data_IF_522941958710
#
_entry.id   IF_522941958710
#
_cell.length_a   1.000
_cell.length_b   1.000
_cell.length_c   1.000
_cell.angle_alpha   90.00
_cell.angle_beta   90.00
_cell.angle_gamma   90.00
#
_symmetry.space_group_name_H-M   'P 1'
#
loop_
_entity.id
_entity.type
_entity.pdbx_description
1 polymer ?
#
# COMPACT_ATOMS: atom_id res chain seq x y z
N UNK A 1 -40.43 15.27 64.69
CA UNK A 1 -41.73 14.09 65.28
C UNK A 1 -40.47 13.03 64.67
N UNK A 2 -40.82 12.25 66.28
CA UNK A 2 -41.04 10.88 66.36
C UNK A 2 -40.15 9.98 65.31
N UNK A 3 -39.15 9.32 65.93
CA UNK A 3 -38.49 8.07 66.66
C UNK A 3 -39.05 6.60 66.69
N UNK A 4 -37.82 6.11 66.07
CA UNK A 4 -36.86 5.23 66.34
C UNK A 4 -37.47 3.36 66.37
N UNK A 5 -36.36 2.65 66.20
CA UNK A 5 -35.82 1.50 66.30
C UNK A 5 -36.85 0.27 66.18
N UNK A 6 -35.82 -0.76 65.12
CA UNK A 6 -35.93 -2.01 65.64
C UNK A 6 -37.15 -2.88 65.12
N UNK A 7 -36.30 -4.42 64.99
CA UNK A 7 -36.56 -5.53 65.16
C UNK A 7 -37.48 -6.25 64.34
N UNK A 8 -36.61 -7.11 62.81
CA UNK A 8 -36.89 -8.58 62.86
C UNK A 8 -37.73 -9.67 63.48
N UNK A 9 -38.60 -9.81 62.47
CA UNK A 9 -38.79 -11.59 62.66
C UNK A 9 -39.52 -12.51 61.50
N UNK A 10 -39.03 -13.65 60.93
CA UNK A 10 -39.43 -14.74 59.97
C UNK A 10 -40.87 -14.58 59.68
N UNK A 11 -40.64 -15.50 58.67
CA UNK A 11 -40.95 -16.78 58.40
C UNK A 11 -42.52 -16.72 57.66
N UNK A 12 -43.18 -16.81 56.01
CA UNK A 12 -43.27 -18.22 56.12
C UNK A 12 -43.97 -18.36 54.28
N UNK A 13 -43.31 -19.27 53.61
CA UNK A 13 -43.71 -19.58 52.59
C UNK A 13 -44.41 -19.69 51.64
N UNK A 14 -44.43 -19.21 50.29
CA UNK A 14 -45.40 -20.40 49.13
C UNK A 14 -44.37 -20.52 48.18
N UNK A 15 -44.43 -21.45 47.47
CA UNK A 15 -43.24 -22.04 46.36
C UNK A 15 -43.61 -21.35 45.25
N UNK A 16 -42.95 -21.26 43.91
CA UNK A 16 -43.29 -21.86 42.82
C UNK A 16 -41.90 -22.10 42.19
N UNK A 17 -42.43 -23.58 41.88
CA UNK A 17 -40.77 -24.11 41.25
C UNK A 17 -41.21 -24.11 39.57
N UNK A 18 -40.00 -23.38 38.86
CA UNK A 18 -39.65 -24.04 37.67
C UNK A 18 -38.21 -24.73 37.72
N UNK A 19 -38.06 -25.78 37.50
CA UNK A 19 -37.07 -26.33 37.16
C UNK A 19 -36.57 -26.30 35.85
N UNK A 20 -35.36 -25.39 35.34
CA UNK A 20 -34.80 -25.54 34.25
C UNK A 20 -33.44 -25.94 33.96
N UNK A 21 -33.44 -27.40 33.59
CA UNK A 21 -32.38 -27.89 33.42
C UNK A 21 -31.55 -27.61 32.60
N UNK A 22 -29.87 -27.14 33.50
CA UNK A 22 -29.04 -26.73 32.37
C UNK A 22 -28.00 -28.27 32.27
N UNK A 23 -28.80 -29.02 31.27
CA UNK A 23 -27.77 -29.61 30.53
C UNK A 23 -26.37 -29.16 30.00
N UNK A 24 -25.25 -29.05 30.84
CA UNK A 24 -24.07 -29.22 30.12
C UNK A 24 -23.48 -30.24 28.88
N UNK A 25 -23.53 -29.38 27.89
CA UNK A 25 -22.86 -30.56 27.06
C UNK A 25 -21.63 -30.29 26.65
N UNK A 26 -20.77 -30.99 27.67
CA UNK A 26 -19.85 -31.38 26.81
C UNK A 26 -19.40 -31.36 25.43
N UNK A 27 -19.11 -30.03 25.00
CA UNK A 27 -18.30 -29.99 23.51
C UNK A 27 -17.20 -30.43 23.45
N UNK A 28 -16.93 -31.91 22.41
CA UNK A 28 -15.70 -32.20 22.39
C UNK A 28 -14.92 -31.44 21.62
N UNK A 29 -13.23 -30.92 21.78
CA UNK A 29 -12.87 -30.13 21.07
C UNK A 29 -12.32 -30.38 19.60
N UNK A 30 -13.53 -30.03 18.52
CA UNK A 30 -13.57 -30.44 17.56
C UNK A 30 -12.77 -28.86 16.87
N UNK A 31 -11.46 -28.63 16.83
CA UNK A 31 -11.00 -28.04 16.04
C UNK A 31 -11.55 -27.70 14.68
N UNK A 32 -12.89 -26.26 14.33
CA UNK A 32 -13.26 -26.51 13.24
C UNK A 32 -12.06 -26.38 12.40
N UNK A 33 -11.51 -27.33 11.21
CA UNK A 33 -10.66 -27.12 10.81
C UNK A 33 -11.46 -26.64 9.20
N UNK A 34 -11.10 -24.86 9.39
CA UNK A 34 -11.74 -24.22 8.32
C UNK A 34 -11.04 -25.19 6.80
N UNK A 35 -11.97 -25.53 6.10
CA UNK A 35 -11.89 -26.46 4.50
C UNK A 35 -11.06 -25.91 4.07
N UNK A 36 -9.53 -26.18 3.34
CA UNK A 36 -8.50 -25.32 3.20
C UNK A 36 -9.36 -25.08 1.55
N UNK A 37 -9.08 -23.53 1.00
CA UNK A 37 -9.82 -23.29 -0.43
C UNK A 37 -9.19 -24.77 -1.54
N UNK A 38 -10.13 -24.69 -2.33
CA UNK A 38 -10.17 -25.41 -3.46
C UNK A 38 -9.22 -24.59 -4.71
N UNK A 39 -8.30 -25.03 -4.74
CA UNK A 39 -7.48 -24.15 -5.69
C UNK A 39 -7.65 -24.91 -6.91
N UNK A 40 -6.96 -24.10 -8.09
CA UNK A 40 -7.00 -24.99 -9.44
C UNK A 40 -5.89 -25.44 -10.01
N UNK A 41 -5.43 -25.85 -10.85
CA UNK A 41 -3.76 -26.11 -11.66
C UNK A 41 -3.03 -24.93 -11.39
N UNK A 42 -3.24 -23.74 -11.16
CA UNK A 42 -2.62 -22.45 -11.54
C UNK A 42 -3.27 -21.46 -10.36
N UNK A 43 -2.35 -20.73 -9.77
CA UNK A 43 -2.49 -19.44 -9.21
C UNK A 43 -2.15 -17.94 -9.88
N UNK A 44 -2.43 -17.42 -9.63
CA UNK A 44 -1.79 -16.00 -10.09
C UNK A 44 -2.22 -14.95 -8.87
N UNK A 45 -0.98 -14.50 -8.03
CA UNK A 45 -0.50 -13.86 -6.83
C UNK A 45 -0.30 -12.09 -7.71
N UNK A 46 -0.89 -11.38 -6.76
CA UNK A 46 -0.62 -9.55 -7.06
C UNK A 46 -0.38 -8.85 -6.09
N UNK A 47 0.33 -7.79 -6.25
CA UNK A 47 0.85 -6.99 -5.87
C UNK A 47 0.88 -5.26 -6.34
N UNK A 48 0.94 -3.94 -5.75
CA UNK A 48 1.34 -2.81 -5.60
C UNK A 48 2.72 -3.00 -5.47
N UNK A 49 3.41 -2.10 -5.97
CA UNK A 49 4.92 -2.39 -5.88
C UNK A 49 5.71 -1.36 -4.85
N UNK A 50 4.63 -0.45 -3.93
CA UNK A 50 5.28 0.88 -2.92
C UNK A 50 4.04 0.48 -1.40
N UNK A 51 3.04 0.08 -1.91
CA UNK A 51 1.91 -0.34 -0.54
C UNK A 51 0.83 0.87 -0.60
N UNK A 52 1.47 1.91 -1.59
CA UNK A 52 0.30 2.92 -1.47
C UNK A 52 1.42 3.90 -2.67
N UNK A 53 0.30 4.59 -3.52
CA UNK A 53 0.97 5.52 -4.17
C UNK A 53 -0.04 6.47 -4.04
N UNK A 54 0.88 7.98 -3.53
CA UNK A 54 0.42 9.65 -3.31
C UNK A 54 0.19 10.12 -4.40
N UNK A 55 -1.36 11.08 -4.60
CA UNK A 55 -1.14 12.09 -5.96
C UNK A 55 -1.57 13.58 -4.86
N UNK A 56 -2.00 14.41 -5.61
CA UNK A 56 -2.36 15.25 -5.58
C UNK A 56 -4.09 15.51 -5.70
N UNK A 57 -5.05 15.83 -4.92
CA UNK A 57 -6.49 16.47 -5.00
C UNK A 57 -6.43 17.16 -6.20
N UNK A 58 -5.19 18.60 -6.05
CA UNK A 58 -5.03 19.43 -7.09
C UNK A 58 -4.13 19.93 -7.80
N UNK A 59 -4.23 20.19 -9.09
CA UNK A 59 -3.00 20.26 -9.86
C UNK A 59 -3.03 21.70 -10.12
N UNK A 60 -4.12 22.50 -9.77
CA UNK A 60 -3.99 24.28 -10.13
C UNK A 60 -2.71 24.85 -10.09
N UNK A 61 -2.21 24.33 -9.37
CA UNK A 61 -0.97 25.64 -8.45
C UNK A 61 0.48 24.75 -8.65
N UNK A 62 0.90 23.88 -7.73
CA UNK A 62 2.20 22.79 -7.94
C UNK A 62 1.55 21.15 -8.55
N UNK A 63 2.55 20.26 -9.26
CA UNK A 63 2.68 18.73 -8.94
C UNK A 63 4.12 18.60 -8.05
N UNK A 64 3.76 17.33 -7.16
CA UNK A 64 4.59 16.86 -6.80
C UNK A 64 4.87 15.32 -7.15
N UNK A 65 3.52 14.40 -7.08
CA UNK A 65 3.02 13.50 -7.93
C UNK A 65 2.00 13.19 -8.79
N UNK A 66 2.12 12.86 -9.81
CA UNK A 66 0.75 12.18 -10.64
C UNK A 66 -0.25 11.40 -10.36
N UNK A 67 -1.27 11.34 -11.03
CA UNK A 67 -1.76 9.80 -10.59
C UNK A 67 -1.23 8.87 -11.28
N UNK A 68 -0.73 7.78 -10.83
CA UNK A 68 0.02 6.82 -10.98
C UNK A 68 -0.13 5.58 -9.99
N UNK A 69 -0.13 4.18 -10.07
CA UNK A 69 -0.11 3.13 -9.61
C UNK A 69 0.91 2.37 -10.36
N UNK A 70 1.59 1.11 -9.88
CA UNK A 70 2.19 -0.45 -10.43
C UNK A 70 1.53 -1.40 -9.46
N UNK A 71 0.96 -2.16 -10.30
CA UNK A 71 0.76 -3.73 -10.14
C UNK A 71 1.91 -4.96 -11.07
N UNK A 72 2.22 -5.22 -10.23
CA UNK A 72 2.80 -6.65 -10.41
C UNK A 72 2.57 -8.26 -10.45
N UNK A 73 2.33 -8.89 -10.99
CA UNK A 73 1.40 -10.52 -11.19
C UNK A 73 2.40 -11.63 -11.63
N UNK A 74 2.45 -12.53 -11.15
CA UNK A 74 3.00 -13.77 -11.06
C UNK A 74 1.95 -15.24 -11.23
N UNK A 75 2.19 -15.64 -12.07
CA UNK A 75 1.70 -17.01 -12.19
C UNK A 75 2.23 -17.77 -12.02
N UNK A 76 1.65 -19.09 -11.20
CA UNK A 76 2.35 -20.08 -10.56
C UNK A 76 1.61 -21.41 -10.96
N UNK A 77 1.83 -22.27 -12.03
CA UNK A 77 1.52 -23.53 -12.55
C UNK A 77 1.96 -24.38 -10.99
N UNK A 78 1.11 -25.15 -10.33
CA UNK A 78 0.89 -25.75 -9.08
C UNK A 78 1.27 -27.39 -9.50
N UNK A 79 2.23 -27.77 -8.73
CA UNK A 79 3.04 -29.03 -8.90
C UNK A 79 3.42 -30.08 -7.90
N UNK A 80 4.13 -30.88 -7.89
CA UNK A 80 5.19 -31.74 -6.96
C UNK A 80 6.03 -30.51 -6.77
N UNK A 81 6.06 -30.19 -7.58
CA UNK A 81 7.52 -28.66 -8.02
C UNK A 81 6.74 -27.86 -8.82
N UNK A 82 6.48 -27.20 -7.98
CA UNK A 82 5.65 -26.03 -9.03
C UNK A 82 6.93 -24.98 -9.80
N UNK A 83 6.49 -24.26 -10.78
CA UNK A 83 6.68 -23.43 -12.04
C UNK A 83 6.18 -22.20 -11.88
N UNK A 84 6.91 -21.30 -12.09
CA UNK A 84 6.29 -19.55 -12.45
C UNK A 84 6.30 -19.97 -13.78
N UNK A 85 5.33 -19.49 -14.10
CA UNK A 85 5.09 -19.16 -15.51
C UNK A 85 5.77 -18.04 -16.23
N UNK A 86 6.43 -18.40 -17.31
CA UNK A 86 7.10 -17.64 -17.61
C UNK A 86 6.12 -16.67 -18.75
N UNK A 87 6.40 -15.54 -18.80
CA UNK A 87 5.20 -14.41 -19.82
C UNK A 87 6.32 -14.67 -21.26
N UNK A 88 4.66 -15.07 -22.12
CA UNK A 88 4.65 -15.41 -22.98
C UNK A 88 3.80 -15.23 -23.99
N UNK A 89 3.55 -14.93 -25.16
CA UNK A 89 1.79 -14.70 -26.31
C UNK A 89 0.50 -15.49 -25.73
N UNK A 90 1.34 -17.04 -25.48
CA UNK A 90 -0.28 -17.93 -25.28
C UNK A 90 -0.11 -17.78 -23.47
N UNK A 91 0.57 -17.16 -22.43
CA UNK A 91 0.57 -16.87 -21.36
C UNK A 91 -0.07 -15.19 -20.77
N UNK A 92 -1.00 -14.77 -20.81
CA UNK A 92 -1.47 -13.65 -20.52
C UNK A 92 -1.95 -13.21 -19.10
N UNK A 93 -1.61 -12.28 -18.22
CA UNK A 93 -2.45 -11.41 -17.57
C UNK A 93 -2.97 -10.10 -17.57
N UNK A 94 -4.54 -10.35 -17.45
CA UNK A 94 -5.30 -9.26 -17.70
C UNK A 94 -5.79 -8.32 -15.98
N UNK A 95 -6.28 -7.70 -16.11
CA UNK A 95 -6.61 -7.04 -14.88
C UNK A 95 -7.69 -5.14 -15.39
N UNK A 96 -8.70 -5.45 -14.33
CA UNK A 96 -9.30 -4.28 -14.31
C UNK A 96 -9.86 -4.15 -12.67
N UNK A 97 -10.31 -2.62 -12.55
CA UNK A 97 -10.61 -2.60 -11.26
C UNK A 97 -11.87 -1.44 -11.05
N UNK A 98 -13.31 -3.01 -10.72
CA UNK A 98 -14.35 -2.39 -10.57
C UNK A 98 -15.20 -1.12 -10.33
N UNK A 99 -14.25 -0.44 -8.91
CA UNK A 99 -14.81 0.60 -7.95
C UNK A 99 -14.45 2.11 -9.05
N UNK A 100 -13.37 1.44 -10.27
CA UNK A 100 -12.75 2.73 -10.79
C UNK A 100 -12.66 2.62 -11.87
N UNK A 101 -13.97 3.33 -12.64
CA UNK A 101 -14.05 2.75 -13.93
C UNK A 101 -13.59 4.23 -14.97
N UNK A 102 -13.58 5.12 -14.37
CA UNK A 102 -13.03 6.51 -14.61
C UNK A 102 -12.65 7.17 -13.51
N UNK A 103 -11.81 8.21 -14.04
CA UNK A 103 -11.16 9.20 -13.01
C UNK A 103 -11.12 10.78 -13.79
N UNK A 104 -11.66 10.44 -14.72
CA UNK A 104 -11.91 12.33 -15.29
C UNK A 104 -12.52 13.31 -14.79
N UNK A 105 -13.85 12.74 -13.47
CA UNK A 105 -14.42 13.46 -13.04
C UNK A 105 -14.08 13.50 -11.26
N UNK A 106 -13.17 13.11 -11.08
CA UNK A 106 -12.16 12.63 -9.90
C UNK A 106 -11.30 13.60 -9.43
N UNK A 107 -10.36 13.93 -10.37
CA UNK A 107 -9.33 14.81 -10.09
C UNK A 107 -9.17 15.94 -11.78
N UNK A 108 -8.47 16.89 -10.91
CA UNK A 108 -8.46 17.95 -12.55
C UNK A 108 -6.91 17.69 -13.03
N UNK A 109 -6.33 16.63 -12.74
CA UNK A 109 -5.14 16.18 -13.69
C UNK A 109 -5.19 16.07 -15.04
N UNK A 110 -6.21 15.99 -15.92
CA UNK A 110 -6.43 16.10 -16.66
C UNK A 110 -6.63 17.36 -17.70
N UNK A 111 -6.82 18.57 -17.20
CA UNK A 111 -6.57 19.79 -16.95
C UNK A 111 -4.91 20.44 -17.35
N UNK A 112 -4.47 20.10 -16.26
CA UNK A 112 -3.36 20.81 -15.91
C UNK A 112 -1.98 19.65 -16.36
N UNK A 113 -2.33 18.74 -16.95
CA UNK A 113 -1.42 17.38 -17.22
C UNK A 113 -0.11 18.27 -18.52
N UNK A 114 -0.60 18.81 -19.32
CA UNK A 114 -0.21 19.40 -20.35
C UNK A 114 1.05 20.63 -19.83
N UNK A 115 0.10 21.40 -18.90
CA UNK A 115 1.39 22.41 -18.17
C UNK A 115 2.17 21.40 -17.22
N UNK A 116 2.03 20.82 -16.74
CA UNK A 116 3.14 20.44 -15.90
C UNK A 116 4.14 19.16 -16.55
N UNK A 117 3.78 18.57 -16.58
CA UNK A 117 4.88 17.73 -17.69
C UNK A 117 4.79 17.47 -19.37
N UNK A 118 4.01 18.65 -19.95
CA UNK A 118 4.06 18.48 -21.16
C UNK A 118 3.36 17.27 -21.78
N UNK A 119 2.64 16.52 -21.28
CA UNK A 119 1.66 15.52 -21.59
C UNK A 119 0.21 15.56 -22.02
N UNK A 120 -0.03 15.33 -23.12
CA UNK A 120 -1.32 14.98 -23.31
C UNK A 120 -1.90 14.05 -23.83
N UNK A 121 -2.69 13.61 -22.67
CA UNK A 121 -2.93 11.88 -22.54
C UNK A 121 -4.18 11.78 -22.82
N UNK A 122 -4.77 10.73 -23.10
CA UNK A 122 -6.10 10.53 -23.65
C UNK A 122 -6.79 10.47 -21.87
N UNK A 123 -8.14 10.58 -22.07
CA UNK A 123 -9.15 10.63 -21.30
C UNK A 123 -8.71 8.95 -20.80
N UNK A 124 -8.80 8.94 -18.65
CA UNK A 124 -8.72 7.49 -18.26
C UNK A 124 -7.30 6.30 -19.05
N UNK A 125 -6.08 7.93 -19.87
CA UNK A 125 -5.19 6.86 -20.03
C UNK A 125 -3.87 7.36 -19.22
N UNK A 126 -2.99 6.69 -18.30
CA UNK A 126 -1.87 7.04 -17.13
C UNK A 126 -0.93 7.38 -18.19
N UNK A 127 -0.30 7.60 -17.77
CA UNK A 127 1.57 8.54 -18.37
C UNK A 127 2.13 7.30 -18.79
N UNK A 128 2.15 6.00 -18.40
CA UNK A 128 2.82 4.97 -19.33
C UNK A 128 1.40 4.40 -20.32
N UNK A 129 0.77 4.93 -20.83
CA UNK A 129 -0.92 4.29 -21.73
C UNK A 129 -1.66 3.14 -21.28
N UNK A 130 -1.52 3.07 -20.02
CA UNK A 130 -2.32 2.19 -19.43
C UNK A 130 -3.20 2.60 -18.89
N UNK A 131 -4.73 2.12 -19.20
CA UNK A 131 -5.96 2.63 -18.09
C UNK A 131 -6.31 1.66 -16.98
N UNK A 132 -7.48 1.97 -16.43
CA UNK A 132 -8.05 1.50 -15.29
C UNK A 132 -8.44 -0.11 -15.72
N UNK A 133 -8.03 -0.86 -17.37
CA UNK A 133 -8.06 -2.14 -17.05
C UNK A 133 -7.19 -2.37 -18.64
N UNK A 134 -7.01 -3.70 -18.54
CA UNK A 134 -6.11 -3.56 -19.82
C UNK A 134 -5.00 -5.08 -19.74
N UNK A 135 -4.25 -5.15 -20.70
CA UNK A 135 -3.26 -6.46 -20.11
C UNK A 135 -2.06 -6.05 -19.55
N UNK A 136 -1.75 -6.54 -18.33
CA UNK A 136 -0.30 -5.73 -18.26
C UNK A 136 0.68 -6.71 -18.99
N UNK A 137 2.05 -6.30 -18.68
CA UNK A 137 3.25 -6.25 -20.10
C UNK A 137 3.85 -7.02 -19.19
N UNK A 138 4.67 -8.38 -20.34
CA UNK A 138 5.79 -9.23 -19.75
C UNK A 138 6.61 -8.20 -19.08
N UNK A 139 7.30 -8.71 -17.73
CA UNK A 139 8.95 -8.94 -17.78
C UNK A 139 9.48 -10.42 -17.18
N UNK A 140 10.13 -10.64 -18.68
CA UNK A 140 10.49 -11.94 -18.68
C UNK A 140 12.09 -11.55 -18.13
N UNK A 141 12.60 -10.65 -17.74
CA UNK A 141 13.87 -10.40 -16.81
C UNK A 141 13.55 -11.12 -15.55
N UNK A 142 12.18 -10.77 -15.02
CA UNK A 142 12.10 -10.64 -13.48
C UNK A 142 11.05 -11.73 -13.43
N UNK A 143 10.72 -12.61 -14.73
CA UNK A 143 10.04 -13.20 -14.82
C UNK A 143 8.55 -13.15 -14.09
N UNK A 144 7.89 -12.23 -14.55
CA UNK A 144 6.58 -11.49 -13.80
C UNK A 144 5.64 -10.74 -14.99
N UNK A 145 4.33 -10.45 -14.80
CA UNK A 145 3.81 -9.74 -15.73
C UNK A 145 3.71 -8.45 -14.86
N UNK A 146 4.13 -6.68 -15.12
CA UNK A 146 4.07 -5.61 -14.98
C UNK A 146 2.77 -4.40 -15.53
N UNK A 147 2.24 -3.78 -14.53
CA UNK A 147 1.28 -2.54 -15.68
C UNK A 147 2.05 -1.51 -14.84
N UNK A 148 1.99 -0.34 -14.91
CA UNK A 148 2.71 0.86 -14.45
C UNK A 148 2.03 1.99 -15.05
N UNK A 149 1.96 3.37 -13.96
CA UNK A 149 0.98 4.08 -14.64
C UNK A 149 -0.35 4.09 -14.67
N UNK A 150 -0.84 3.06 -14.13
CA UNK A 150 -2.32 3.31 -14.41
C UNK A 150 -2.82 4.44 -13.20
N UNK A 151 -3.81 5.29 -13.50
CA UNK A 151 -4.53 6.32 -13.58
C UNK A 151 -5.14 6.50 -12.19
N UNK A 152 -5.22 5.22 -11.13
CA UNK A 152 -6.37 5.51 -10.07
C UNK A 152 -6.38 6.71 -9.20
N UNK A 153 -7.78 6.83 -8.92
CA UNK A 153 -8.35 7.97 -7.81
C UNK A 153 -8.45 6.97 -6.83
N UNK A 154 -8.59 8.05 -5.46
CA UNK A 154 -8.60 7.47 -4.04
C UNK A 154 -10.31 8.05 -4.10
N UNK A 155 -10.79 7.99 -5.26
CA UNK A 155 -12.35 8.64 -5.07
C UNK A 155 -12.93 7.26 -6.27
N UNK A 156 -13.78 6.34 -5.56
CA UNK A 156 -14.68 5.07 -6.74
C UNK A 156 -15.58 6.15 -7.69
N UNK A 157 -16.46 5.38 -8.46
CA UNK A 157 -17.29 5.74 -9.44
C UNK A 157 -18.61 6.61 -8.87
N UNK A 158 -18.86 6.33 -7.70
CA UNK A 158 -19.99 6.71 -6.79
C UNK A 158 -19.61 7.94 -6.17
N UNK A 159 -18.23 8.76 -5.85
CA UNK A 159 -17.58 9.64 -5.66
C UNK A 159 -17.21 9.51 -4.08
N UNK A 160 -17.51 7.83 -3.37
CA UNK A 160 -16.93 7.76 -2.34
C UNK A 160 -15.02 7.62 -2.54
N UNK A 161 -14.45 8.17 -1.11
CA UNK A 161 -13.32 8.46 -0.79
C UNK A 161 -13.00 6.85 -0.43
N UNK A 162 -12.19 5.77 -0.99
CA UNK A 162 -11.32 4.86 -0.80
C UNK A 162 -10.08 4.68 -1.07
N UNK A 163 -9.43 4.73 -0.41
CA UNK A 163 -7.83 4.74 -0.18
C UNK A 163 -7.43 3.47 -0.81
N UNK A 164 -8.20 2.16 -0.58
CA UNK A 164 -7.99 0.63 -1.17
C UNK A 164 -9.26 0.33 -1.83
N UNK A 165 -8.84 0.75 -3.37
CA UNK A 165 -9.45 0.06 -4.47
C UNK A 165 -8.79 -1.23 -4.63
N UNK A 166 -9.98 -2.26 -5.26
CA UNK A 166 -9.27 -3.48 -5.62
C UNK A 166 -9.62 -3.75 -6.54
N UNK A 167 -8.11 -4.40 -7.54
CA UNK A 167 -8.16 -4.68 -9.01
C UNK A 167 -8.16 -6.29 -8.71
N UNK A 168 -9.55 -7.00 -9.59
CA UNK A 168 -9.09 -8.10 -9.82
C UNK A 168 -7.74 -8.22 -11.48
N UNK A 169 -7.61 -8.94 -10.86
CA UNK A 169 -6.21 -9.52 -11.78
C UNK A 169 -6.58 -11.57 -12.23
N UNK A 170 -6.14 -11.43 -13.40
CA UNK A 170 -6.80 -12.50 -14.42
C UNK A 170 -5.10 -13.19 -15.08
N UNK A 171 -5.23 -14.53 -14.68
CA UNK A 171 -4.11 -15.38 -15.21
C UNK A 171 -5.07 -15.53 -16.39
N UNK A 172 -4.39 -15.84 -17.93
CA UNK A 172 -5.22 -16.64 -18.78
C UNK A 172 -4.21 -17.72 -19.54
N UNK A 173 -4.52 -18.79 -20.16
CA UNK A 173 -3.70 -19.47 -21.09
C UNK A 173 -4.66 -19.83 -22.16
N UNK A 174 -4.18 -19.35 -23.40
CA UNK A 174 -4.04 -19.78 -25.02
C UNK A 174 -6.00 -19.38 -24.57
N UNK A 175 -6.14 -17.77 -23.78
CA UNK A 175 -7.39 -17.19 -23.98
C UNK A 175 -8.50 -17.63 -23.27
N UNK A 176 -7.73 -18.91 -21.83
CA UNK A 176 -8.84 -19.67 -21.16
C UNK A 176 -8.14 -19.00 -19.68
N UNK A 177 -9.49 -18.54 -18.87
CA UNK A 177 -9.11 -18.25 -17.24
C UNK A 177 -8.83 -19.05 -16.38
N UNK A 178 -7.66 -19.55 -16.03
CA UNK A 178 -7.01 -20.38 -15.04
C UNK A 178 -7.11 -19.94 -13.85
N UNK A 179 -6.65 -18.57 -13.55
CA UNK A 179 -6.67 -18.63 -12.18
C UNK A 179 -7.05 -17.06 -12.01
N UNK A 180 -7.43 -17.13 -10.39
CA UNK A 180 -7.57 -15.33 -10.05
C UNK A 180 -7.43 -14.72 -8.83
N UNK A 181 -7.04 -13.33 -9.07
CA UNK A 181 -6.92 -13.05 -8.00
C UNK A 181 -7.33 -11.79 -7.73
N UNK A 182 -7.58 -10.88 -6.26
CA UNK A 182 -8.29 -9.63 -5.82
C UNK A 182 -6.87 -9.35 -5.19
N UNK A 183 -6.74 -7.88 -5.52
CA UNK A 183 -5.43 -7.12 -4.83
C UNK A 183 -5.63 -5.34 -4.65
N UNK A 184 -5.17 -5.02 -3.63
CA UNK A 184 -5.35 -3.30 -3.18
C UNK A 184 -4.14 -2.66 -4.32
N UNK A 185 -4.85 -1.61 -4.54
CA UNK A 185 -4.73 -0.69 -6.00
C UNK A 185 -4.47 0.65 -4.55
N UNK A 186 -3.56 0.72 -3.74
CA UNK A 186 -3.81 2.09 -3.23
C UNK A 186 -3.39 2.79 -3.57
N UNK A 187 -4.59 4.24 -3.05
CA UNK A 187 -4.36 5.60 -3.72
C UNK A 187 -4.61 6.72 -2.90
N UNK A 188 -3.68 7.85 -2.08
CA UNK A 188 -4.43 8.77 -1.72
C UNK A 188 -3.82 9.96 -1.94
N UNK A 189 -4.28 11.29 -1.26
CA UNK A 189 -4.17 12.22 -1.83
C UNK A 189 -4.13 13.01 -0.29
N UNK A 190 -3.89 12.35 1.27
CA UNK A 190 -3.87 12.87 1.91
C UNK A 190 -3.14 13.58 2.38
N UNK A 191 -1.86 14.10 1.32
CA UNK A 191 -1.23 14.86 1.39
C UNK A 191 -1.55 16.23 2.19
N UNK A 192 -1.12 16.95 3.34
CA UNK A 192 -1.98 17.55 4.05
C UNK A 192 -1.07 18.78 4.45
N UNK A 193 -1.00 19.66 3.74
CA UNK A 193 0.03 20.92 3.49
C UNK A 193 -1.13 22.13 4.49
N UNK A 194 -2.64 21.70 4.65
CA UNK A 194 -3.39 22.80 5.41
C UNK A 194 -3.03 22.92 6.70
N UNK A 195 -2.55 21.72 7.26
CA UNK A 195 -2.33 21.38 8.78
C UNK A 195 -1.29 22.91 8.99
N UNK A 196 -0.41 23.39 8.42
CA UNK A 196 0.69 24.71 8.26
C UNK A 196 0.77 25.91 7.58
N UNK A 197 0.33 25.38 6.12
CA UNK A 197 -0.02 26.37 5.23
C UNK A 197 -1.17 27.10 4.87
N UNK A 198 -1.29 28.57 4.98
CA UNK A 198 -2.72 28.97 5.03
C UNK A 198 -3.51 28.88 5.92
N UNK A 199 -2.69 28.97 7.11
CA UNK A 199 -3.60 28.80 8.57
C UNK A 199 -3.40 29.73 9.50
N UNK A 200 -3.48 30.81 10.03
CA UNK A 200 -4.91 30.80 10.56
C UNK A 200 -5.58 31.88 9.32
N UNK A 201 -5.90 32.05 8.47
CA UNK A 201 -6.34 33.23 7.62
C UNK A 201 -7.41 32.74 6.55
N UNK A 202 -8.71 33.30 7.36
CA UNK A 202 -9.63 32.34 6.61
C UNK A 202 -9.44 32.90 5.16
N UNK A 203 -9.36 32.15 3.72
CA UNK A 203 -9.13 32.20 2.51
C UNK A 203 -7.70 32.26 1.85
N UNK A 204 -7.18 31.79 2.74
CA UNK A 204 -5.53 31.70 1.80
C UNK A 204 -5.73 30.18 1.44
N UNK A 205 -5.66 30.25 0.36
CA UNK A 205 -5.52 28.90 -0.62
C UNK A 205 -4.14 28.30 -0.09
N UNK A 206 -3.98 27.16 0.46
CA UNK A 206 -2.58 26.51 0.81
C UNK A 206 -1.55 26.08 -0.18
N UNK A 207 -2.29 25.85 -1.26
CA UNK A 207 -1.12 25.77 -2.17
C UNK A 207 -0.56 27.13 -2.80
N UNK A 208 -1.41 27.85 -2.95
CA UNK A 208 -1.00 29.11 -3.25
C UNK A 208 0.24 29.93 -1.87
N UNK A 209 -0.16 29.67 -0.73
CA UNK A 209 0.75 29.78 0.29
C UNK A 209 1.95 28.87 0.32
N UNK A 210 2.24 27.96 -0.20
CA UNK A 210 3.60 27.16 -0.62
C UNK A 210 3.95 27.97 -1.43
N UNK A 211 3.76 27.91 -2.84
CA UNK A 211 4.32 28.93 -3.56
C UNK A 211 5.37 30.37 -3.17
N UNK A 212 3.86 31.18 -2.62
CA UNK A 212 4.49 32.51 -1.99
C UNK A 212 5.63 32.26 -0.79
N UNK A 213 5.61 31.54 0.33
CA UNK A 213 6.63 30.96 1.05
C UNK A 213 8.40 30.66 0.16
N UNK A 214 8.01 29.80 -0.71
CA UNK A 214 8.63 29.36 -1.54
C UNK A 214 9.37 30.51 -2.10
N UNK A 215 8.82 31.41 -2.47
CA UNK A 215 9.54 32.83 -3.76
C UNK A 215 9.75 33.73 -2.06
N UNK A 216 9.33 34.05 -1.55
CA UNK A 216 9.79 34.29 -0.61
C UNK A 216 11.41 34.34 0.24
N UNK A 217 11.57 32.40 0.59
CA UNK A 217 12.17 31.82 0.70
C UNK A 217 13.55 31.71 0.30
N UNK A 218 13.42 31.78 -1.28
CA UNK A 218 14.35 31.29 -2.56
C UNK A 218 14.52 32.37 -3.27
N UNK A 219 13.53 33.51 -3.39
CA UNK A 219 13.37 34.55 -4.59
C UNK A 219 13.14 34.28 -5.76
N UNK A 220 12.54 33.04 -5.57
CA UNK A 220 11.53 32.78 -7.31
C UNK A 220 10.46 33.46 -7.27
N UNK A 221 9.59 33.55 -8.10
CA UNK A 221 8.35 33.85 -9.18
C UNK A 221 7.22 32.74 -9.27
N UNK A 222 7.43 31.64 -8.41
CA UNK A 222 6.49 30.57 -8.74
C UNK A 222 5.11 30.44 -9.15
N UNK A 223 4.81 31.39 -7.64
CA UNK A 223 3.14 31.80 -7.82
C UNK A 223 2.81 32.33 -9.19
N UNK A 224 3.52 32.83 -9.96
CA UNK A 224 3.32 33.93 -11.17
C UNK A 224 3.81 32.57 -12.66
N UNK A 225 4.17 31.58 -12.28
CA UNK A 225 4.42 30.70 -13.27
C UNK A 225 3.26 29.72 -12.98
N UNK A 226 3.03 29.38 -11.76
CA UNK A 226 1.75 28.09 -11.70
C UNK A 226 0.77 27.76 -12.92
N UNK A 227 0.52 26.79 -13.35
CA UNK A 227 1.26 25.73 -12.47
C UNK A 227 2.84 25.36 -12.49
N UNK A 228 3.53 24.78 -11.53
CA UNK A 228 4.57 24.24 -11.66
C UNK A 228 4.83 22.60 -11.35
N UNK A 229 5.78 21.58 -11.80
CA UNK A 229 6.03 20.68 -11.80
C UNK A 229 7.28 20.93 -10.33
N UNK A 230 7.09 20.70 -9.24
CA UNK A 230 8.19 20.72 -8.17
C UNK A 230 9.61 19.64 -8.75
N UNK A 231 9.22 18.62 -9.23
CA UNK A 231 10.51 17.89 -10.12
C UNK A 231 10.89 18.31 -11.16
N UNK A 232 10.62 19.82 -11.86
CA UNK A 232 11.65 20.60 -13.00
C UNK A 232 12.04 21.07 -12.62
N UNK A 233 12.97 21.77 -11.12
CA UNK A 233 13.87 22.22 -10.51
C UNK A 233 14.60 20.97 -9.57
N UNK A 234 13.53 20.68 -8.70
CA UNK A 234 14.12 19.34 -7.71
C UNK A 234 15.07 17.94 -8.55
N UNK A 235 15.43 17.12 -7.42
CA UNK A 235 16.15 15.96 -8.58
C UNK A 235 14.82 15.05 -8.25
N UNK A 236 13.94 14.01 -8.85
CA UNK A 236 12.97 13.00 -8.33
C UNK A 236 13.18 12.25 -8.92
N UNK A 237 13.80 10.75 -8.16
CA UNK A 237 13.73 9.44 -9.02
C UNK A 237 12.10 8.90 -9.52
N UNK A 238 11.42 9.43 -8.40
CA UNK A 238 10.14 8.61 -8.94
C UNK A 238 9.39 9.56 -9.93
N UNK A 239 9.70 10.34 -10.49
CA UNK A 239 9.77 10.72 -11.90
C UNK A 239 10.71 10.81 -13.19
N UNK A 240 11.35 10.25 -12.65
CA UNK A 240 12.74 10.02 -13.66
C UNK A 240 13.38 11.62 -13.48
N UNK A 241 13.61 12.65 -12.69
CA UNK A 241 13.83 13.97 -12.98
C UNK A 241 15.01 14.38 -12.74
N UNK A 242 15.86 14.73 -13.26
CA UNK A 242 17.14 14.73 -12.75
C UNK A 242 17.69 15.97 -11.90
N UNK A 243 17.00 17.14 -12.09
CA UNK A 243 16.84 18.29 -11.51
C UNK A 243 17.61 19.18 -11.87
N UNK A 244 18.07 20.35 -11.26
CA UNK A 244 18.59 21.36 -11.64
C UNK A 244 19.75 21.75 -11.44
N UNK A 245 20.92 21.79 -11.53
CA UNK A 245 22.25 22.19 -10.82
C UNK A 245 22.31 23.25 -10.14
N UNK A 246 22.70 22.38 -8.51
CA UNK A 246 22.73 23.59 -7.08
C UNK A 246 21.60 23.44 -6.68
N UNK A 247 20.45 22.72 -7.48
CA UNK A 247 19.23 22.98 -6.31
C UNK A 247 18.94 20.96 -5.64
N UNK A 248 18.65 21.34 -4.49
CA UNK A 248 18.73 19.88 -3.92
C UNK A 248 17.83 19.00 -4.42
N UNK A 249 18.22 17.42 -4.30
CA UNK A 249 16.71 17.01 -4.24
C UNK A 249 15.43 17.16 -3.65
N UNK A 250 14.54 16.99 -4.55
CA UNK A 250 12.80 16.94 -3.78
C UNK A 250 12.99 16.51 -2.37
N UNK A 251 13.20 15.75 -2.09
CA UNK A 251 13.29 14.85 -0.52
C UNK A 251 14.44 15.55 0.46
N UNK A 252 15.32 15.75 0.28
CA UNK A 252 16.02 16.79 0.51
C UNK A 252 15.54 18.02 1.00
N UNK A 253 14.81 18.68 0.21
CA UNK A 253 14.54 20.36 0.15
C UNK A 253 13.40 20.11 1.17
N UNK A 254 12.36 19.26 1.10
CA UNK A 254 11.08 18.82 1.76
C UNK A 254 11.22 18.68 3.26
N UNK A 255 12.20 17.55 3.43
CA UNK A 255 11.94 17.19 4.45
C UNK A 255 13.32 18.23 5.47
N UNK A 256 14.28 18.68 5.00
CA UNK A 256 15.34 19.57 5.55
C UNK A 256 14.53 20.66 6.02
N UNK A 257 13.49 21.42 4.96
CA UNK A 257 12.86 22.40 5.00
C UNK A 257 12.16 22.48 6.31
N UNK A 258 10.94 21.07 6.37
CA UNK A 258 10.11 20.55 7.70
C UNK A 258 10.93 19.84 9.18
N UNK A 259 11.84 19.59 8.91
CA UNK A 259 12.17 18.50 10.14
C UNK A 259 12.26 19.41 11.73
N UNK A 260 12.22 20.76 11.28
CA UNK A 260 12.27 21.91 12.35
C UNK A 260 11.53 22.56 12.72
N UNK A 261 10.36 21.95 12.07
CA UNK A 261 9.03 23.46 11.76
C UNK A 261 7.45 22.35 12.56
N UNK A 262 7.50 21.16 13.14
CA UNK A 262 6.32 21.15 13.94
C UNK A 262 6.36 21.35 14.80
N UNK A 263 6.79 22.37 15.32
CA UNK A 263 6.67 22.59 16.86
C UNK A 263 5.02 24.29 16.90
N UNK A 264 4.44 24.36 15.36
CA UNK A 264 3.41 24.83 14.88
C UNK A 264 2.13 24.03 15.11
N UNK A 265 2.44 22.67 15.44
CA UNK A 265 1.10 22.22 15.48
C UNK A 265 0.73 21.82 16.97
N UNK A 266 -0.65 22.00 17.24
CA UNK A 266 -1.10 22.23 18.67
C UNK A 266 -2.06 21.03 19.04
N UNK A 267 -1.96 19.86 18.48
CA UNK A 267 -2.12 18.49 18.47
C UNK A 267 -1.45 17.86 18.06
N UNK A 268 -0.91 16.57 18.83
CA UNK A 268 0.23 15.98 18.57
C UNK A 268 -0.25 15.21 17.65
N UNK A 269 0.25 14.72 16.35
CA UNK A 269 0.59 13.24 15.82
C UNK A 269 0.80 11.96 16.37
N UNK A 270 -0.12 11.25 16.14
CA UNK A 270 -0.15 10.15 16.59
C UNK A 270 1.75 9.23 15.54
N UNK A 271 1.77 9.98 14.42
CA UNK A 271 3.16 10.05 13.98
C UNK A 271 2.71 10.88 12.78
N UNK A 272 3.86 11.27 12.85
CA UNK A 272 5.04 13.11 12.19
C UNK A 272 4.86 12.91 10.72
N UNK A 273 5.46 11.77 10.43
CA UNK A 273 5.17 11.35 9.33
C UNK A 273 4.13 11.98 8.04
N UNK A 274 2.80 11.26 8.88
CA UNK A 274 1.29 12.02 8.32
C UNK A 274 1.16 12.94 8.62
N UNK A 275 1.84 14.27 8.34
CA UNK A 275 1.12 15.26 8.12
C UNK A 275 1.60 15.48 6.63
N UNK A 276 2.56 15.04 6.10
CA UNK A 276 2.83 15.09 4.63
C UNK A 276 2.41 13.89 3.99
N UNK A 277 2.80 12.52 4.33
CA UNK A 277 2.47 11.07 3.58
C UNK A 277 0.82 10.34 4.11
N UNK A 278 0.34 10.14 3.15
CA UNK A 278 -0.80 9.24 3.41
C UNK A 278 -1.17 8.97 5.24
N UNK A 279 -2.01 8.60 5.86
CA UNK A 279 -1.75 8.34 7.28
C UNK A 279 -3.17 8.56 8.31
N UNK A 280 -4.00 9.04 8.30
CA UNK A 280 -5.15 9.25 9.12
C UNK A 280 -6.14 8.71 8.53
N UNK A 281 -6.61 8.56 7.64
CA UNK A 281 -7.34 7.50 6.98
C UNK A 281 -6.54 6.32 5.95
N UNK A 282 -5.75 6.66 4.84
CA UNK A 282 -5.34 5.85 3.80
C UNK A 282 -4.24 5.27 4.51
N UNK A 283 -3.74 5.14 5.91
CA UNK A 283 -2.39 4.46 6.64
C UNK A 283 -1.92 3.87 5.81
N UNK A 284 -0.75 4.39 5.58
CA UNK A 284 0.35 4.20 3.88
C UNK A 284 0.90 2.86 4.86
N UNK A 285 1.51 2.84 5.83
CA UNK A 285 1.56 1.70 6.60
C UNK A 285 0.55 1.16 7.60
N UNK A 286 0.16 -0.08 7.04
CA UNK A 286 -0.79 -0.73 8.15
C UNK A 286 -0.23 -2.49 8.05
N UNK A 287 0.73 -2.62 7.73
CA UNK A 287 1.84 -4.02 8.01
C UNK A 287 1.76 -4.96 9.78
N UNK A 288 2.46 -6.00 9.50
CA UNK A 288 2.28 -7.07 10.07
C UNK A 288 3.65 -5.79 11.36
N UNK A 289 4.39 -5.66 11.04
CA UNK A 289 5.20 -4.21 11.74
C UNK A 289 4.68 -3.41 12.58
N UNK A 290 3.49 -2.57 12.06
CA UNK A 290 2.58 -1.78 12.92
C UNK A 290 1.90 -2.89 13.70
N UNK A 291 1.08 -3.52 13.26
CA UNK A 291 -0.02 -4.50 13.99
C UNK A 291 0.46 -4.97 14.79
N UNK A 292 1.74 -5.96 14.60
CA UNK A 292 2.16 -6.94 15.79
C UNK A 292 3.51 -6.55 16.67
N UNK A 293 4.17 -5.16 16.41
CA UNK A 293 5.42 -4.79 16.78
C UNK A 293 5.34 -3.05 17.43
N UNK A 294 3.72 -2.59 16.67
CA UNK A 294 4.20 -0.59 17.39
C UNK A 294 4.92 -0.02 16.37
N UNK A 295 5.75 -0.77 15.53
CA UNK A 295 6.83 -0.18 14.60
C UNK A 295 6.51 0.78 14.06
N UNK A 296 6.59 1.86 13.49
CA UNK A 296 6.45 3.31 13.11
C UNK A 296 7.45 3.77 11.82
N UNK A 297 6.89 4.55 10.97
CA UNK A 297 8.15 5.14 9.84
C UNK A 297 9.66 5.55 10.72
N UNK A 298 9.71 5.79 11.56
CA UNK A 298 11.08 6.23 12.00
C UNK A 298 11.94 4.99 12.44
N UNK A 299 11.12 3.97 12.89
CA UNK A 299 12.07 2.79 12.93
C UNK A 299 12.66 1.93 11.96
N UNK A 300 12.19 2.17 10.71
CA UNK A 300 12.64 1.94 9.16
C UNK A 300 13.48 3.02 8.62
N UNK A 301 12.99 4.40 8.27
CA UNK A 301 13.31 5.26 7.76
C UNK A 301 14.39 5.86 8.27
N UNK A 302 14.20 6.63 9.88
CA UNK A 302 15.20 7.43 10.38
C UNK A 302 14.29 8.51 10.56
N UNK A 303 14.28 9.60 11.47
CA UNK A 303 13.77 10.95 11.40
C UNK A 303 13.89 11.86 10.21
N UNK A 304 12.83 12.56 9.97
CA UNK A 304 12.97 13.37 9.00
C UNK A 304 13.94 14.00 8.48
N UNK A 305 15.49 14.38 9.31
CA UNK A 305 16.52 14.70 8.96
C UNK A 305 17.20 13.76 8.63
N UNK A 306 17.27 12.49 8.78
CA UNK A 306 18.05 11.36 7.85
C UNK A 306 16.88 10.85 6.75
N UNK A 307 15.56 10.95 6.57
CA UNK A 307 15.54 11.53 5.08
C UNK A 307 15.72 12.52 4.33
N UNK A 308 15.85 13.65 4.83
CA UNK A 308 16.30 14.49 4.33
C UNK A 308 17.70 14.73 4.24
N UNK A 309 18.84 13.65 4.28
CA UNK A 309 19.89 13.30 4.12
C UNK A 309 20.04 13.90 2.13
N UNK A 310 20.95 14.33 2.08
CA UNK A 310 21.48 14.95 0.91
C UNK A 310 22.00 13.63 0.21
N UNK A 311 22.98 12.48 0.25
CA UNK A 311 23.44 11.48 0.30
C UNK A 311 22.75 10.37 0.30
N UNK A 312 21.12 10.49 0.55
CA UNK A 312 20.45 9.40 0.08
C UNK A 312 19.29 9.65 -0.76
N UNK A 313 19.09 8.53 -1.61
CA UNK A 313 18.80 8.46 -2.69
C UNK A 313 16.99 7.69 -2.34
N UNK A 314 16.31 8.72 -2.47
CA UNK A 314 14.99 8.75 -2.35
C UNK A 314 14.08 7.22 -3.18
N UNK A 315 13.43 6.50 -3.13
CA UNK A 315 13.35 5.24 -4.07
C UNK A 315 14.14 4.19 -4.46
N UNK A 316 15.38 4.61 -3.76
CA UNK A 316 16.60 4.04 -4.21
C UNK A 316 17.11 3.34 -2.83
N UNK A 317 17.36 3.61 -2.17
CA UNK A 317 18.22 4.12 -0.66
C UNK A 317 17.10 3.45 0.67
N UNK A 318 16.21 2.69 -0.08
CA UNK A 318 15.13 1.87 1.11
C UNK A 318 15.33 1.28 2.34
N UNK A 319 14.59 0.60 3.43
CA UNK A 319 14.99 0.14 4.50
C UNK A 319 15.07 -1.45 4.29
N UNK A 320 15.90 -2.23 4.67
CA UNK A 320 15.96 -3.73 3.87
C UNK A 320 15.65 -4.62 5.03
N UNK A 321 14.97 -5.80 4.46
CA UNK A 321 14.86 -6.70 5.83
C UNK A 321 16.09 -7.18 6.91
N UNK A 322 17.24 -7.42 5.62
CA UNK A 322 18.19 -7.21 6.38
C UNK A 322 18.75 -7.31 7.03
N UNK A 323 18.34 -5.71 7.49
CA UNK A 323 18.87 -4.80 8.27
C UNK A 323 18.91 -5.25 9.58
N UNK A 324 17.21 -5.98 9.92
CA UNK A 324 16.78 -5.64 11.56
C UNK A 324 16.47 -7.75 11.62
N UNK A 325 15.93 -8.31 10.21
CA UNK A 325 15.47 -9.89 9.97
C UNK A 325 16.87 -10.66 10.19
N UNK A 326 17.43 -11.50 10.67
CA UNK A 326 18.58 -12.82 10.84
C UNK A 326 17.84 -14.01 11.86
N UNK A 327 18.21 -15.29 10.78
CA UNK A 327 17.66 -15.84 10.70
C UNK A 327 18.29 -17.23 10.07
N UNK A 328 19.17 -18.10 10.56
CA UNK A 328 20.32 -18.58 9.88
C UNK A 328 20.10 -19.62 9.02
N UNK A 329 20.53 -19.64 7.89
CA UNK A 329 19.93 -20.31 6.62
C UNK A 329 19.37 -19.28 5.81
N UNK A 330 18.62 -18.28 6.24
CA UNK A 330 17.91 -17.70 4.90
C UNK A 330 18.74 -16.90 4.72
N UNK A 331 18.26 -16.12 3.16
CA UNK A 331 18.88 -14.89 2.59
C UNK A 331 18.16 -14.07 2.56
N UNK A 332 18.24 -12.53 2.40
CA UNK A 332 17.20 -11.80 2.37
C UNK A 332 17.48 -10.55 0.88
N UNK A 333 16.91 -9.59 0.87
CA UNK A 333 17.55 -9.10 -0.49
C UNK A 333 18.20 -9.06 -1.05
N UNK A 334 18.94 -9.37 -2.47
CA UNK A 334 19.78 -9.31 -3.14
C UNK A 334 20.54 -8.23 -3.23
N UNK A 335 22.14 -7.88 -3.00
CA UNK A 335 22.53 -6.58 -3.68
C UNK A 335 22.30 -5.88 -4.21
N UNK A 336 22.10 -4.15 -4.16
CA UNK A 336 21.25 -3.24 -4.71
C UNK A 336 20.48 -3.74 -4.99
N UNK A 337 19.20 -4.78 -4.56
CA UNK A 337 18.20 -5.27 -4.83
C UNK A 337 16.94 -4.54 -3.90
N UNK A 338 15.94 -4.34 -4.40
CA UNK A 338 14.71 -3.47 -3.28
C UNK A 338 14.26 -4.55 -2.96
N UNK A 339 13.39 -4.46 -1.82
CA UNK A 339 12.25 -6.08 -1.97
C UNK A 339 10.99 -6.10 -2.78
N UNK A 340 10.84 -5.03 -2.79
CA UNK A 340 9.70 -5.43 -4.06
C UNK A 340 10.37 -5.85 -5.54
N UNK A 341 11.47 -5.73 -5.61
CA UNK A 341 12.15 -6.72 -6.79
C UNK A 341 13.13 -7.98 -6.37
N UNK A 342 13.40 -8.32 -4.69
CA UNK A 342 14.23 -9.50 -4.57
C UNK A 342 13.29 -10.57 -5.15
N UNK A 343 14.08 -11.54 -4.89
CA UNK A 343 13.76 -13.18 -4.88
C UNK A 343 14.12 -14.38 -3.69
N UNK A 344 13.44 -15.03 -3.42
CA UNK A 344 13.28 -16.16 -2.65
C UNK A 344 13.12 -17.13 -3.45
N UNK A 345 13.05 -18.33 -2.43
CA UNK A 345 12.56 -19.88 -2.71
C UNK A 345 12.66 -20.02 -4.63
N UNK A 346 13.83 -20.32 -4.96
CA UNK A 346 13.91 -20.79 -6.28
C UNK A 346 12.96 -19.25 -7.04
N UNK A 347 13.47 -18.11 -7.12
CA UNK A 347 13.52 -17.27 -8.10
C UNK A 347 11.68 -16.50 -7.28
N UNK A 348 11.18 -17.03 -6.45
CA UNK A 348 9.78 -16.35 -6.37
C UNK A 348 10.05 -15.18 -5.53
N UNK A 349 9.37 -14.08 -5.98
CA UNK A 349 9.27 -12.96 -5.78
C UNK A 349 8.70 -12.75 -4.10
N UNK A 350 9.67 -11.67 -3.42
CA UNK A 350 9.43 -12.06 -1.86
C UNK A 350 8.27 -11.36 -1.46
N UNK A 351 7.34 -10.68 -2.42
CA UNK A 351 5.86 -10.31 -2.05
C UNK A 351 5.03 -11.48 -2.39
N UNK A 352 5.57 -12.10 -2.91
CA UNK A 352 4.61 -13.04 -3.99
C UNK A 352 3.97 -13.77 -1.58
N UNK A 353 5.36 -13.94 -1.03
CA UNK A 353 4.55 -14.51 0.13
C UNK A 353 4.34 -13.66 0.79
N UNK A 354 4.74 -12.38 1.38
CA UNK A 354 4.98 -11.69 1.86
C UNK A 354 4.04 -10.28 2.42
N UNK A 355 3.94 -9.95 0.81
CA UNK A 355 3.17 -8.79 0.49
C UNK A 355 3.62 -7.31 -0.14
N UNK A 356 3.00 -6.31 -0.13
CA UNK A 356 3.60 -5.41 -0.63
C UNK A 356 4.05 -4.42 0.42
N UNK A 357 5.39 -4.05 0.14
CA UNK A 357 6.10 -2.75 1.07
C UNK A 357 4.80 -1.79 1.66
N UNK A 358 4.99 -1.67 3.39
CA UNK A 358 3.94 -1.43 3.84
C UNK A 358 2.79 -1.72 4.51
N UNK A 359 2.45 -2.87 3.77
CA UNK A 359 1.16 -3.91 3.74
C UNK A 359 1.79 -5.32 3.57
N UNK A 360 2.92 -5.06 3.88
CA UNK A 360 3.58 -6.72 4.58
C UNK A 360 2.45 -7.34 5.45
N UNK A 361 1.75 -8.64 5.01
CA UNK A 361 0.67 -9.57 5.83
C UNK A 361 1.26 -10.19 6.60
N UNK A 362 0.07 -10.27 8.18
CA UNK A 362 -1.16 -9.81 8.03
C UNK A 362 -0.99 -7.81 8.12
N UNK A 363 -2.24 -7.58 7.45
CA UNK A 363 -2.37 -6.47 7.39
C UNK A 363 -3.39 -5.59 8.67
N UNK A 364 -3.69 -4.71 8.53
CA UNK A 364 -4.68 -4.27 9.44
C UNK A 364 -5.88 -3.72 8.67
N UNK A 365 -5.27 -3.41 7.61
CA UNK A 365 -6.57 -3.60 6.39
C UNK A 365 -7.19 -5.08 6.08
N UNK A 366 -8.72 -5.38 5.92
CA UNK A 366 -9.20 -6.58 5.71
C UNK A 366 -9.01 -6.77 4.03
N UNK A 367 -8.74 -5.62 3.30
CA UNK A 367 -8.77 -5.89 1.91
C UNK A 367 -7.45 -6.32 0.86
N UNK A 368 -6.23 -5.87 1.72
CA UNK A 368 -4.77 -6.69 1.92
C UNK A 368 -5.26 -8.04 1.80
N UNK A 369 -5.49 -8.61 2.99
CA UNK A 369 -5.69 -9.75 3.32
C UNK A 369 -6.19 -10.87 2.40
N UNK A 370 -7.00 -10.10 1.54
CA UNK A 370 -8.42 -11.03 0.93
C UNK A 370 -7.39 -12.17 -0.02
N UNK A 371 -6.57 -11.59 -0.55
CA UNK A 371 -5.40 -12.93 -1.08
C UNK A 371 -5.28 -13.90 -0.53
N UNK A 372 -4.55 -13.77 0.33
CA UNK A 372 -3.91 -14.58 1.41
C UNK A 372 -5.25 -15.61 2.16
N UNK A 373 -6.02 -14.94 2.19
CA UNK A 373 -7.54 -15.62 2.65
C UNK A 373 -7.91 -16.45 1.66
N UNK A 374 -8.35 -16.04 0.68
CA UNK A 374 -8.19 -16.58 -0.91
C UNK A 374 -7.30 -17.96 -1.43
N UNK A 375 -6.10 -17.59 -0.74
CA UNK A 375 -4.86 -19.02 -1.52
C UNK A 375 -4.72 -20.07 -0.18
N UNK A 376 -4.89 -19.34 1.03
CA UNK A 376 -4.95 -20.02 2.42
C UNK A 376 -5.92 -20.44 3.32
N UNK A 377 -6.81 -19.64 3.22
CA UNK A 377 -7.84 -19.53 4.45
C UNK A 377 -7.58 -18.97 5.30
N UNK A 378 -6.64 -18.34 5.67
CA UNK A 378 -6.30 -17.12 6.75
C UNK A 378 -5.49 -16.11 6.31
N UNK A 379 -5.43 -14.70 6.43
CA UNK A 379 -4.96 -13.91 6.49
C UNK A 379 -3.71 -14.04 6.91
N UNK A 380 -2.17 -13.29 6.20
CA UNK A 380 -1.22 -13.33 6.84
C UNK A 380 0.01 -13.47 5.65
N UNK A 381 1.10 -14.21 5.85
CA UNK A 381 2.24 -14.43 4.90
C UNK A 381 1.96 -16.14 4.66
N UNK A 382 1.88 -16.03 3.02
CA UNK A 382 1.49 -17.50 2.92
C UNK A 382 2.32 -18.27 2.98
N UNK A 383 1.87 -19.35 3.85
CA UNK A 383 3.01 -20.19 4.62
C UNK A 383 2.52 -21.43 4.46
N UNK A 384 0.81 -22.38 3.67
CA UNK A 384 0.63 -23.45 3.64
C UNK A 384 1.03 -23.52 1.77
N UNK A 385 2.20 -24.83 1.64
CA UNK A 385 2.91 -25.25 1.20
C UNK A 385 2.08 -25.53 0.19
N UNK A 386 0.94 -26.04 0.10
CA UNK A 386 -0.27 -26.67 -0.81
C UNK A 386 -0.93 -25.47 -1.87
N UNK A 387 -0.51 -24.04 -1.27
CA UNK A 387 -0.71 -23.15 -2.09
C UNK A 387 -0.55 -23.40 -3.40
N UNK A 388 1.06 -23.39 -3.79
CA UNK A 388 2.04 -23.87 -4.57
C UNK A 388 1.58 -25.56 -4.91
N UNK A 389 2.50 -26.22 -3.91
CA UNK A 389 2.86 -27.67 -4.48
C UNK A 389 1.47 -28.12 -4.49
N UNK A 390 1.00 -29.06 -4.91
CA UNK A 390 -0.09 -30.38 -5.22
C UNK A 390 -0.04 -31.30 -3.50
N UNK A 391 1.28 -31.07 -3.38
CA UNK A 391 0.55 -31.78 -1.39
C UNK A 391 2.83 -30.81 -0.99
N UNK A 392 2.14 -31.23 0.64
CA UNK A 392 3.32 -30.81 1.43
C UNK A 392 4.54 -31.43 1.03
N UNK A 393 5.47 -30.48 0.67
CA UNK A 393 6.89 -31.14 0.61
C UNK A 393 7.64 -31.71 2.00
N UNK A 394 7.72 -32.87 1.67
CA UNK A 394 8.45 -33.63 2.88
C UNK A 394 9.97 -32.82 3.45
N UNK A 395 10.75 -31.86 1.86
CA UNK A 395 11.73 -31.30 2.57
C UNK A 395 11.35 -30.16 3.37
N UNK A 396 12.31 -29.63 4.07
CA UNK A 396 12.30 -28.37 5.08
C UNK A 396 12.06 -27.41 4.16
N UNK A 397 11.46 -26.22 4.12
CA UNK A 397 11.35 -25.12 3.66
C UNK A 397 12.59 -24.42 3.43
N UNK A 398 13.15 -23.69 2.29
CA UNK A 398 14.32 -23.04 2.30
C UNK A 398 14.00 -21.27 1.94
N UNK A 399 14.56 -21.06 2.33
CA UNK A 399 14.57 -19.13 2.05
C UNK A 399 15.76 -18.75 1.35
N UNK A 400 16.10 -18.94 0.43
CA UNK A 400 17.51 -18.87 -0.55
C UNK A 400 16.93 -18.76 -2.43
N UNK A 401 17.34 -17.60 -2.93
CA UNK A 401 17.42 -17.88 -4.03
C UNK A 401 17.46 -19.45 -4.81
N UNK A 402 18.75 -20.10 -4.37
CA UNK A 402 19.48 -21.36 -4.39
C UNK A 402 19.05 -22.37 -3.60
N UNK A 403 18.48 -23.32 -4.09
CA UNK A 403 17.91 -24.57 -3.51
C UNK A 403 16.90 -24.87 -2.99
#
# INVERSE_FOLDING_TARGET
MADLKRRNKKRHSVSLACAGVFAVALMSGASLRIAQPELGPYIVVSQNDLGMHCMQRDYRYFMILPPYNTMQAVAIRRGLEPDIVEPDPENTVEYFIPSNTTTIDKTNWWVYSQALLGVDQPADVGLTGHALFGSMQPDRGRGLWEVTGVPISPMNDAGIDNPYPLATVIYKRQGSELARTQMVVPASWELNCALCHGNPEPGVNTELDVLQDHDRLHGTTLEADAPITCAACHADPALGALGQPGVSPLSTAMHGAHADRFDVLTTPLVESCYACHPGERAQCQRDVHLLEHDMRCTDCHGEMADVGDPGRQPWVDEPRCGDCHSRPGFEFEQPGTLFRNSVGHKGVQCWVCHGSPHAITPTTSEADNLQAVRLQGAPGVLSDCTVCHIQTPSEPFFHSVEH
#
